data_IF_900686268398
#
_entry.id   IF_900686268398
#
_cell.length_a   1.000
_cell.length_b   1.000
_cell.length_c   1.000
_cell.angle_alpha   90.00
_cell.angle_beta   90.00
_cell.angle_gamma   90.00
#
_symmetry.space_group_name_H-M   'P 1'
#
loop_
_entity.id
_entity.type
_entity.pdbx_description
1 polymer ?
#
# COMPACT_ATOMS: atom_id res chain seq x y z
N UNK A 1 14.19 21.70 37.75
CA UNK A 1 14.36 22.00 36.44
C UNK A 1 14.89 21.44 35.39
N UNK A 2 15.34 20.45 35.18
CA UNK A 2 15.90 19.61 33.72
C UNK A 2 14.48 18.30 33.26
N UNK A 3 13.57 18.31 34.22
CA UNK A 3 12.44 17.10 33.87
C UNK A 3 12.15 17.50 32.65
N UNK A 4 11.26 18.85 32.02
CA UNK A 4 10.46 19.44 30.82
C UNK A 4 11.16 19.69 29.90
N UNK A 5 12.35 19.41 29.70
CA UNK A 5 13.25 19.21 28.09
C UNK A 5 13.26 17.89 27.65
N UNK A 6 13.16 16.88 28.15
CA UNK A 6 12.67 15.22 27.83
C UNK A 6 11.93 15.09 26.99
N UNK A 7 10.69 15.21 27.20
CA UNK A 7 9.26 15.46 26.50
C UNK A 7 8.93 15.95 25.72
N UNK A 8 9.85 17.29 25.52
CA UNK A 8 9.76 18.41 24.06
C UNK A 8 10.27 17.72 22.91
N UNK A 9 11.00 17.06 22.88
CA UNK A 9 12.07 16.36 21.51
C UNK A 9 10.99 15.01 20.89
N UNK A 10 10.08 14.30 21.97
CA UNK A 10 9.66 13.29 21.07
C UNK A 10 8.34 14.07 20.66
N UNK A 11 7.51 15.09 21.41
CA UNK A 11 6.41 15.89 20.62
C UNK A 11 6.56 16.47 19.92
N UNK A 12 7.82 17.37 19.36
CA UNK A 12 8.30 18.20 18.23
C UNK A 12 8.15 17.31 16.84
N UNK A 13 9.15 15.91 16.97
CA UNK A 13 9.69 14.92 16.30
C UNK A 13 8.01 14.34 15.71
N UNK A 14 6.98 14.08 16.77
CA UNK A 14 5.64 13.21 16.31
C UNK A 14 5.01 14.20 15.66
N UNK A 15 4.88 15.43 16.06
CA UNK A 15 4.39 16.45 15.27
C UNK A 15 4.74 16.74 14.01
N UNK A 16 5.89 16.94 13.72
CA UNK A 16 6.58 16.79 12.54
C UNK A 16 6.54 15.53 11.40
N UNK A 17 6.38 14.45 12.32
CA UNK A 17 6.08 13.17 11.20
C UNK A 17 4.44 13.30 10.96
N UNK A 18 3.77 13.76 11.62
CA UNK A 18 2.15 13.98 11.59
C UNK A 18 2.01 14.00 10.29
N UNK A 19 2.68 16.21 10.13
CA UNK A 19 2.86 17.26 8.85
C UNK A 19 3.15 16.38 7.81
N UNK A 20 3.83 15.67 8.17
CA UNK A 20 4.41 14.92 6.80
C UNK A 20 3.62 13.76 6.11
N UNK A 21 3.41 13.09 6.98
CA UNK A 21 2.17 12.06 6.73
C UNK A 21 0.59 12.73 6.05
N UNK A 22 0.72 13.93 6.71
CA UNK A 22 -0.74 14.64 5.98
C UNK A 22 -0.37 15.07 4.34
N UNK A 23 0.96 15.93 4.56
CA UNK A 23 1.16 16.28 3.05
C UNK A 23 1.34 15.05 2.32
N UNK A 24 1.91 14.28 2.31
CA UNK A 24 2.68 12.74 1.58
C UNK A 24 1.22 12.35 1.19
N UNK A 25 0.11 12.11 2.22
CA UNK A 25 -1.22 12.03 1.78
C UNK A 25 -2.26 12.56 0.73
N UNK A 26 -1.62 13.73 1.03
CA UNK A 26 -2.69 14.94 0.06
C UNK A 26 -2.05 14.70 -1.30
N UNK A 27 -0.42 14.83 -1.31
CA UNK A 27 -0.24 14.50 -2.52
C UNK A 27 -0.07 13.40 -3.26
N UNK A 28 -0.10 12.31 -3.01
CA UNK A 28 -0.60 11.33 -3.32
C UNK A 28 -2.17 11.20 -3.80
N UNK A 29 -3.14 11.72 -3.14
CA UNK A 29 -4.13 11.83 -3.37
C UNK A 29 -4.60 12.54 -4.87
N UNK A 30 -4.05 14.14 -5.06
CA UNK A 30 -3.43 14.70 -6.16
C UNK A 30 -2.94 13.74 -7.40
N UNK A 31 -2.22 13.01 -7.00
CA UNK A 31 -0.87 12.27 -8.03
C UNK A 31 -1.82 11.47 -8.60
N UNK A 32 -2.74 10.17 -7.41
CA UNK A 32 -3.38 9.46 -8.51
C UNK A 32 -4.82 10.25 -8.84
N UNK A 33 -5.02 11.01 -8.86
CA UNK A 33 -6.71 11.56 -9.41
C UNK A 33 -6.18 11.74 -10.75
N UNK A 34 -4.87 12.71 -10.80
CA UNK A 34 -4.69 12.86 -12.09
C UNK A 34 -3.89 11.83 -13.12
N UNK A 35 -3.58 11.07 -12.40
CA UNK A 35 -2.88 9.56 -13.03
C UNK A 35 -4.33 8.47 -13.43
N UNK A 36 -5.17 9.17 -12.91
CA UNK A 36 -6.56 8.05 -13.26
C UNK A 36 -7.40 9.17 -14.37
N UNK A 37 -7.39 10.57 -14.52
CA UNK A 37 -7.24 11.30 -15.33
C UNK A 37 -6.84 10.97 -16.69
N UNK A 38 -5.29 10.61 -16.59
CA UNK A 38 -4.37 10.42 -18.34
C UNK A 38 -4.82 9.27 -18.34
N UNK A 39 -5.02 8.13 -17.41
CA UNK A 39 -6.10 6.67 -17.66
C UNK A 39 -7.36 6.86 -18.76
N UNK A 40 -7.74 7.94 -18.18
CA UNK A 40 -9.20 7.85 -18.75
C UNK A 40 -10.40 7.77 -18.00
N UNK A 41 -10.26 7.83 -16.36
CA UNK A 41 -10.93 7.29 -15.77
C UNK A 41 -11.13 8.52 -14.81
N UNK A 42 -12.29 8.55 -14.14
CA UNK A 42 -12.76 9.69 -13.29
C UNK A 42 -12.31 10.09 -12.16
N UNK A 43 -11.56 11.26 -11.98
CA UNK A 43 -10.90 11.93 -10.78
C UNK A 43 -11.39 11.21 -9.68
N UNK A 44 -12.49 11.46 -9.11
CA UNK A 44 -13.56 11.42 -8.24
C UNK A 44 -13.42 10.09 -7.27
N UNK A 45 -13.26 8.82 -8.24
CA UNK A 45 -12.62 7.30 -7.90
C UNK A 45 -11.58 7.22 -6.66
N UNK A 46 -11.09 8.25 -6.86
CA UNK A 46 -9.95 7.99 -5.95
C UNK A 46 -10.52 7.82 -4.22
N UNK A 47 -11.63 8.64 -3.71
CA UNK A 47 -12.37 8.84 -2.40
C UNK A 47 -13.26 7.61 -2.02
N UNK A 48 -13.47 6.63 -3.01
CA UNK A 48 -14.00 5.69 -2.76
C UNK A 48 -13.26 4.25 -2.37
N UNK A 49 -12.65 4.03 -1.05
CA UNK A 49 -12.04 3.04 -0.42
C UNK A 49 -12.50 1.84 -1.34
N UNK A 50 -11.36 1.29 -1.25
CA UNK A 50 -10.84 -0.26 -2.09
C UNK A 50 -11.08 -0.21 -3.18
N UNK A 51 -12.59 0.99 -3.53
CA UNK A 51 -12.68 0.69 -5.54
C UNK A 51 -11.82 1.76 -5.91
N UNK A 52 -10.80 2.36 -5.47
CA UNK A 52 -9.54 3.10 -5.88
C UNK A 52 -8.60 2.15 -6.10
N UNK A 53 -8.40 1.27 -5.69
CA UNK A 53 -7.46 -0.07 -5.31
C UNK A 53 -7.71 -0.73 -6.95
N UNK A 54 -8.61 -1.30 -6.78
CA UNK A 54 -9.42 -1.87 -7.69
C UNK A 54 -9.24 -0.89 -9.16
N UNK A 55 -9.41 0.33 -9.27
CA UNK A 55 -9.08 1.36 -10.47
C UNK A 55 -7.72 1.39 -10.83
N UNK A 56 -7.08 1.49 -9.62
CA UNK A 56 -5.58 1.76 -9.49
C UNK A 56 -4.61 0.02 -10.69
N UNK A 57 -5.32 -0.41 -9.77
CA UNK A 57 -5.20 -2.36 -10.70
C UNK A 57 -5.77 -2.10 -11.97
N UNK A 58 -7.02 -2.11 -12.56
CA UNK A 58 -7.10 -1.84 -13.78
C UNK A 58 -6.48 -0.93 -14.35
N UNK A 59 -6.24 -0.41 -14.12
CA UNK A 59 -5.47 0.94 -15.28
C UNK A 59 -4.19 0.08 -15.92
N UNK A 60 -3.80 -0.14 -14.91
CA UNK A 60 -1.88 -1.25 -15.14
C UNK A 60 -2.59 -2.98 -15.44
N UNK A 61 -3.73 -2.83 -15.97
CA UNK A 61 -3.77 -4.61 -16.26
C UNK A 61 -3.66 -5.54 -15.48
N UNK A 62 -4.02 -5.33 -14.02
CA UNK A 62 -3.56 -5.83 -13.10
C UNK A 62 -4.66 -6.07 -12.21
N UNK A 63 -5.70 -6.22 -12.79
CA UNK A 63 -6.55 -6.78 -11.65
C UNK A 63 -6.52 -8.15 -10.58
N UNK A 64 -5.56 -8.85 -11.69
CA UNK A 64 -5.26 -10.64 -10.58
C UNK A 64 -4.74 -9.90 -9.52
N UNK A 65 -3.66 -8.89 -9.55
CA UNK A 65 -2.92 -8.76 -8.39
C UNK A 65 -3.90 -7.46 -7.63
N UNK A 66 -4.76 -6.88 -7.54
CA UNK A 66 -5.81 -6.45 -6.56
C UNK A 66 -6.21 -7.51 -6.57
N UNK A 67 -6.78 -8.26 -6.53
CA UNK A 67 -7.73 -9.90 -5.87
C UNK A 67 -6.87 -10.43 -4.99
N UNK A 68 -5.20 -10.87 -5.51
CA UNK A 68 -4.38 -10.99 -4.35
C UNK A 68 -3.85 -10.58 -3.07
N UNK A 69 -3.77 -8.71 -3.40
CA UNK A 69 -3.55 -7.92 -2.48
C UNK A 69 -4.55 -8.07 -1.09
N UNK A 70 -5.95 -8.13 -2.37
CA UNK A 70 -6.93 -8.66 -1.30
C UNK A 70 -7.14 -9.55 -0.01
N UNK A 71 -6.89 -10.35 -0.73
CA UNK A 71 -6.69 -11.87 -0.04
C UNK A 71 -5.24 -11.86 0.72
N UNK A 72 -4.66 -11.43 0.24
CA UNK A 72 -3.20 -11.41 1.57
C UNK A 72 -3.53 -10.54 2.64
N UNK A 73 -4.35 -9.46 2.38
CA UNK A 73 -4.55 -8.77 3.52
C UNK A 73 -5.39 -8.64 3.99
N UNK A 74 -6.56 -9.70 3.68
CA UNK A 74 -7.54 -10.66 4.87
C UNK A 74 -6.89 -11.36 5.87
N UNK A 75 -6.09 -12.06 4.79
CA UNK A 75 -5.33 -13.40 5.60
C UNK A 75 -4.56 -12.43 6.76
N UNK A 76 -3.71 -11.42 6.65
CA UNK A 76 -2.47 -11.22 7.33
C UNK A 76 -3.61 -10.31 8.72
N UNK A 77 -4.53 -9.75 8.42
CA UNK A 77 -5.81 -9.00 9.46
C UNK A 77 -5.94 -10.48 10.37
N UNK A 78 -6.16 -11.69 9.66
CA UNK A 78 -6.64 -12.60 10.74
C UNK A 78 -5.47 -13.33 11.29
N UNK A 79 -4.64 -13.15 10.77
CA UNK A 79 -3.13 -13.77 11.76
C UNK A 79 -3.19 -12.73 12.79
N UNK A 80 -2.80 -11.27 12.79
CA UNK A 80 -2.64 -9.92 13.98
C UNK A 80 -3.90 -10.44 14.80
N UNK A 81 -4.97 -11.02 14.29
CA UNK A 81 -6.13 -11.16 15.32
C UNK A 81 -5.93 -12.42 16.38
N UNK A 82 -5.45 -13.16 15.54
CA UNK A 82 -4.80 -14.92 16.22
C UNK A 82 -3.79 -14.44 17.21
N UNK A 83 -3.00 -13.62 16.51
CA UNK A 83 -2.05 -13.51 17.70
C UNK A 83 -2.58 -12.65 18.86
N UNK A 84 -3.23 -11.19 18.73
CA UNK A 84 -3.49 -10.81 19.60
C UNK A 84 -4.25 -11.56 20.70
N UNK A 85 -5.14 -12.33 20.46
CA UNK A 85 -6.12 -13.33 21.12
C UNK A 85 -5.16 -14.53 21.96
N UNK A 86 -4.00 -14.86 21.03
CA UNK A 86 -2.81 -16.01 21.71
C UNK A 86 -1.86 -14.80 22.92
N UNK A 87 -2.02 -13.32 22.78
CA UNK A 87 -1.26 -12.89 23.89
C UNK A 87 -1.68 -12.37 24.81
N UNK A 88 -3.32 -12.39 24.87
CA UNK A 88 -4.47 -12.17 25.93
C UNK A 88 -4.34 -13.33 26.73
N UNK A 89 -4.61 -14.70 25.86
CA UNK A 89 -4.42 -15.63 26.77
C UNK A 89 -3.09 -16.12 27.29
N UNK A 90 -1.91 -15.77 26.75
CA UNK A 90 -1.07 -16.41 27.60
C UNK A 90 -0.61 -15.37 28.88
N UNK A 91 -1.19 -13.68 29.11
CA UNK A 91 -1.07 -12.79 30.11
C UNK A 91 -2.26 -13.30 31.13
N UNK A 92 -3.08 -14.17 30.67
CA UNK A 92 -4.22 -14.79 32.00
C UNK A 92 -3.26 -15.89 32.06
N UNK A 93 -3.25 -16.06 33.61
CA UNK A 93 -2.12 -17.29 34.52
C UNK A 93 -2.29 -18.90 33.90
N UNK A 94 -3.63 -18.93 33.48
CA UNK A 94 -3.93 -20.38 33.04
C UNK A 94 -2.95 -20.68 32.05
N UNK A 95 -2.30 -20.13 31.29
CA UNK A 95 -1.27 -20.51 29.71
C UNK A 95 0.00 -20.38 29.98
N UNK A 96 0.20 -19.84 31.12
CA UNK A 96 2.01 -19.98 31.26
C UNK A 96 2.45 -20.94 31.18
N UNK A 97 1.92 -22.33 30.83
CA UNK A 97 2.52 -23.78 30.39
C UNK A 97 2.50 -24.06 29.17
N UNK A 98 1.61 -23.14 28.12
CA UNK A 98 1.61 -23.68 26.70
C UNK A 98 2.56 -22.91 25.98
N UNK A 99 3.55 -23.97 25.79
CA UNK A 99 4.45 -23.78 24.71
C UNK A 99 4.76 -22.62 23.70
N UNK A 100 5.74 -21.45 23.52
CA UNK A 100 6.01 -20.91 22.41
C UNK A 100 5.52 -20.80 21.22
N UNK A 101 5.49 -22.39 21.16
CA UNK A 101 5.63 -23.15 19.62
C UNK A 101 4.15 -23.06 18.99
N UNK A 102 2.79 -22.45 19.62
CA UNK A 102 1.78 -21.62 18.39
C UNK A 102 1.97 -20.55 17.97
N UNK A 103 2.55 -19.68 19.37
CA UNK A 103 2.83 -18.40 18.43
C UNK A 103 4.35 -17.80 17.49
N UNK A 104 4.98 -19.13 17.74
CA UNK A 104 6.05 -18.83 16.28
C UNK A 104 5.38 -19.28 15.23
N UNK A 105 4.10 -19.98 15.38
CA UNK A 105 3.67 -20.90 13.56
C UNK A 105 2.84 -19.66 12.98
N UNK A 106 2.04 -18.78 14.49
CA UNK A 106 1.13 -17.58 13.97
C UNK A 106 2.18 -16.40 13.22
N UNK A 107 3.31 -16.10 14.01
CA UNK A 107 4.14 -15.17 13.69
C UNK A 107 4.59 -15.58 12.34
N UNK A 108 5.32 -16.70 12.05
CA UNK A 108 5.59 -17.29 10.55
C UNK A 108 4.84 -17.19 9.68
N UNK A 109 3.11 -17.62 10.12
CA UNK A 109 2.55 -17.18 9.12
C UNK A 109 2.33 -15.93 8.78
N UNK A 110 2.00 -15.11 9.30
CA UNK A 110 1.82 -13.48 9.45
C UNK A 110 3.01 -12.85 8.29
N UNK A 111 4.00 -13.29 8.89
CA UNK A 111 5.68 -12.96 7.88
C UNK A 111 5.53 -13.25 6.72
N UNK A 112 4.89 -14.77 6.35
CA UNK A 112 4.62 -14.97 4.53
C UNK A 112 3.92 -13.99 4.05
N UNK A 113 2.47 -13.78 4.82
CA UNK A 113 1.53 -12.88 4.19
C UNK A 113 2.21 -11.42 3.81
N UNK A 114 3.06 -11.04 4.95
CA UNK A 114 3.33 -9.55 4.51
C UNK A 114 4.64 -10.04 3.58
N UNK A 115 5.30 -10.73 3.15
CA UNK A 115 6.31 -11.27 1.80
C UNK A 115 5.15 -11.04 0.85
N UNK A 116 4.35 -11.81 0.69
CA UNK A 116 3.62 -12.09 -0.12
C UNK A 116 2.97 -10.54 -0.40
N UNK A 117 2.82 -9.39 0.33
CA UNK A 117 2.17 -7.85 -0.25
C UNK A 117 3.45 -7.47 -0.78
N UNK A 118 5.13 -7.76 0.00
CA UNK A 118 5.90 -7.02 -0.55
C UNK A 118 5.91 -7.47 -2.32
N UNK A 119 5.66 -8.65 -2.61
CA UNK A 119 6.30 -9.15 -3.84
C UNK A 119 4.84 -8.61 -4.91
N UNK A 120 3.28 -8.09 -4.28
CA UNK A 120 2.37 -7.78 -5.15
C UNK A 120 2.99 -6.26 -5.14
N UNK A 121 3.30 -5.48 -4.06
CA UNK A 121 3.51 -4.20 -4.67
C UNK A 121 4.48 -3.82 -5.84
N UNK A 122 5.71 -4.77 -5.73
CA UNK A 122 6.24 -4.92 -6.71
C UNK A 122 6.07 -5.09 -7.87
N UNK A 123 4.93 -6.07 -8.13
CA UNK A 123 4.77 -6.44 -9.24
C UNK A 123 3.64 -5.42 -9.87
N UNK A 124 2.78 -4.51 -8.84
CA UNK A 124 2.43 -3.52 -9.07
C UNK A 124 2.94 -2.31 -9.89
N UNK A 125 4.36 -1.89 -9.19
CA UNK A 125 5.25 -1.18 -9.46
C UNK A 125 5.87 -1.10 -10.64
N UNK A 126 5.80 -2.58 -11.29
CA UNK A 126 6.37 -2.96 -12.59
C UNK A 126 5.43 -2.72 -13.67
N UNK A 127 4.11 -3.14 -13.51
CA UNK A 127 2.70 -2.58 -14.27
C UNK A 127 2.85 -1.72 -14.68
N UNK A 128 2.57 -0.50 -13.65
CA UNK A 128 2.58 1.11 -13.34
C UNK A 128 3.71 1.75 -14.25
N UNK A 129 5.13 1.35 -14.11
CA UNK A 129 6.12 2.01 -14.93
C UNK A 129 5.59 1.47 -15.82
N UNK A 130 5.34 -0.04 -17.10
CA UNK A 130 5.26 -0.29 -18.30
C UNK A 130 4.43 0.39 -18.93
N UNK A 131 3.21 0.79 -17.95
CA UNK A 131 1.35 1.59 -18.73
C UNK A 131 2.23 2.78 -18.93
N UNK A 132 3.09 3.18 -18.38
CA UNK A 132 3.69 4.89 -18.84
C UNK A 132 5.01 4.79 -19.85
N UNK A 133 5.60 3.32 -20.04
CA UNK A 133 6.55 3.37 -21.21
C UNK A 133 7.83 3.22 -20.34
N UNK A 134 7.83 3.10 -18.79
CA UNK A 134 8.96 3.41 -18.35
C UNK A 134 9.43 2.07 -17.90
N UNK A 135 10.87 2.05 -17.48
CA UNK A 135 11.45 0.38 -16.83
C UNK A 135 12.50 0.37 -16.18
N UNK A 136 13.07 -0.83 -15.13
CA UNK A 136 13.74 -0.97 -14.39
C UNK A 136 13.63 0.20 -13.38
N UNK A 137 14.44 1.26 -13.40
CA UNK A 137 14.64 2.19 -12.25
C UNK A 137 13.61 2.96 -11.53
N UNK A 138 12.43 3.28 -12.27
CA UNK A 138 11.10 3.73 -12.11
C UNK A 138 10.72 2.76 -11.25
N UNK A 139 10.08 1.39 -11.36
CA UNK A 139 9.54 0.37 -11.08
C UNK A 139 10.49 0.15 -9.57
N UNK A 140 11.74 0.38 -9.61
CA UNK A 140 12.54 0.81 -7.88
C UNK A 140 12.19 2.05 -6.99
N UNK A 141 12.30 2.90 -7.88
CA UNK A 141 11.94 4.31 -7.23
C UNK A 141 10.34 4.27 -6.75
N UNK A 142 9.40 3.72 -7.38
CA UNK A 142 8.25 4.01 -6.88
C UNK A 142 7.95 2.96 -5.61
N UNK A 143 8.89 1.45 -5.20
CA UNK A 143 8.78 0.54 -4.47
C UNK A 143 8.74 1.65 -2.96
N UNK A 144 10.04 2.34 -2.95
CA UNK A 144 10.63 2.89 -1.94
C UNK A 144 9.81 4.37 -1.77
N UNK A 145 9.62 4.96 -3.14
CA UNK A 145 8.86 6.47 -2.96
C UNK A 145 7.69 6.57 -3.49
N UNK A 146 6.48 6.22 -2.86
CA UNK A 146 5.64 5.66 -4.01
C UNK A 146 4.43 7.11 -4.37
N UNK A 147 5.12 8.12 -3.76
CA UNK A 147 4.11 9.23 -3.26
C UNK A 147 4.89 10.43 -4.45
N UNK A 148 5.89 10.35 -4.35
CA UNK A 148 6.90 10.60 -5.50
C UNK A 148 6.70 10.81 -6.43
N UNK A 149 7.22 9.26 -6.85
CA UNK A 149 6.80 8.34 -8.19
C UNK A 149 5.47 8.51 -8.79
N UNK A 150 4.36 8.66 -7.90
CA UNK A 150 2.72 8.54 -8.37
C UNK A 150 2.86 10.13 -9.29
N UNK A 151 3.50 11.40 -8.65
CA UNK A 151 3.51 12.53 -9.27
C UNK A 151 4.28 12.57 -10.17
N UNK A 152 5.52 11.93 -10.44
CA UNK A 152 6.07 11.95 -11.24
C UNK A 152 5.30 11.61 -12.91
N UNK A 153 4.62 10.49 -12.48
CA UNK A 153 3.64 9.96 -13.24
C UNK A 153 2.47 10.82 -13.79
N UNK A 154 2.18 11.26 -12.95
CA UNK A 154 0.69 12.51 -12.73
C UNK A 154 1.39 13.15 -13.95
N UNK A 155 2.10 13.94 -13.38
CA UNK A 155 2.76 15.38 -13.86
C UNK A 155 3.79 15.05 -14.50
N UNK A 156 4.52 14.15 -15.07
CA UNK A 156 5.18 14.54 -15.95
C UNK A 156 4.73 13.84 -17.36
N UNK A 157 5.79 14.55 -18.95
CA UNK A 157 5.09 14.22 -19.89
C UNK A 157 5.14 12.82 -20.17
N UNK A 158 4.57 11.62 -19.64
CA UNK A 158 4.26 10.46 -20.48
C UNK A 158 2.91 10.01 -20.81
N UNK A 159 3.00 9.18 -21.66
CA UNK A 159 1.81 8.92 -22.54
C UNK A 159 1.58 7.80 -21.89
N UNK A 160 0.12 7.77 -21.37
CA UNK A 160 -0.70 6.38 -20.94
C UNK A 160 -0.65 5.56 -22.21
N UNK A 161 -0.18 4.10 -22.28
CA UNK A 161 0.23 3.18 -23.10
C UNK A 161 -1.30 2.53 -23.61
N UNK A 162 -2.08 2.42 -22.65
CA UNK A 162 -3.59 1.66 -22.77
C UNK A 162 -4.18 2.55 -23.60
N UNK A 163 -5.88 2.29 -23.49
CA UNK A 163 -6.97 2.76 -23.66
C UNK A 163 -7.79 1.73 -22.97
N UNK A 164 -8.82 2.81 -23.23
CA UNK A 164 -10.27 1.85 -21.93
C UNK A 164 -11.40 2.19 -23.48
N UNK A 165 -11.68 0.79 -23.32
CA UNK A 165 -12.44 0.13 -24.48
C UNK A 165 -14.08 0.30 -24.08
N UNK A 166 -15.24 0.63 -25.32
CA UNK A 166 -16.60 1.34 -24.91
C UNK A 166 -17.21 0.24 -23.88
N UNK A 167 -16.25 -0.99 -23.65
CA UNK A 167 -16.95 -1.57 -22.53
C UNK A 167 -16.36 -1.91 -21.01
N UNK A 168 -15.23 -0.70 -20.77
CA UNK A 168 -14.13 -0.04 -19.59
C UNK A 168 -13.38 -1.09 -19.31
N UNK A 169 -13.01 -2.12 -20.49
CA UNK A 169 -11.76 -2.43 -20.12
C UNK A 169 -10.15 -2.16 -21.04
N UNK A 170 -9.70 -2.39 -20.32
CA UNK A 170 -7.95 -2.16 -20.42
C UNK A 170 -7.82 -2.65 -21.95
N UNK A 171 -7.27 -1.78 -23.16
CA UNK A 171 -6.35 -2.47 -24.41
C UNK A 171 -5.38 -1.85 -24.58
N UNK A 172 -4.55 -2.75 -25.82
CA UNK A 172 -3.42 -1.73 -25.84
C UNK A 172 -3.69 -0.57 -27.01
N UNK A 173 -2.85 0.21 -27.06
CA UNK A 173 -2.98 1.37 -28.10
C UNK A 173 -2.30 0.77 -29.58
#
# INVERSE_FOLDING_TARGET
MYSNSINVVPSIVITLLSFYGWGAGILGLVGMAKLFMKAGEKWWKIFIPIYNDYIFCKIIKGVNLFIAKMISLILYILGLIAISIGVVLVLSEQVRRMQLLPFAIIGLWALIFIFALIVIEILIAKKLSRAFGKKGWYTVGYFFFPYIFLLIYAFGNYEYQYKIDEYGNVVDK
#
